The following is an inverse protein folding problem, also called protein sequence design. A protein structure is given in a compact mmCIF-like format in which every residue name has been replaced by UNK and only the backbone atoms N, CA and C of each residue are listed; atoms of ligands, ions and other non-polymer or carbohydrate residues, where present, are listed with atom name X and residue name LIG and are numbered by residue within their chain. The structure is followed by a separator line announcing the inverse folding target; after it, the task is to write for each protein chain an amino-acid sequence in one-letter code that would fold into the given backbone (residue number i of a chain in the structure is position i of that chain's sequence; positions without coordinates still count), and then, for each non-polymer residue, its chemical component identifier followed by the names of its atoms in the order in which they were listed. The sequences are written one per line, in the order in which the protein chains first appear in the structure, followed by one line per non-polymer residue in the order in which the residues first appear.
data_IF_920967805014
#
_entry.id   IF_920967805014
#
_cell.length_a   1.000
_cell.length_b   1.000
_cell.length_c   1.000
_cell.angle_alpha   90.00
_cell.angle_beta   90.00
_cell.angle_gamma   90.00
#
_symmetry.space_group_name_H-M   'P 1'
#
loop_
_entity.id
_entity.type
_entity.pdbx_description
1 polymer ?
#
# COMPACT_ATOMS: atom_id res chain seq x y z
N UNK A 1 10.76 -9.63 -7.32
CA UNK A 1 10.35 -10.90 -6.17
C UNK A 1 9.60 -9.79 -5.00
N UNK A 2 10.27 -8.62 -4.93
CA UNK A 2 9.79 -8.10 -3.21
C UNK A 2 8.59 -7.50 -4.00
N UNK A 3 8.51 -6.34 -5.26
CA UNK A 3 7.19 -6.13 -5.29
C UNK A 3 5.87 -6.86 -5.36
N UNK A 4 6.21 -8.19 -5.78
CA UNK A 4 4.94 -8.85 -5.89
C UNK A 4 4.41 -8.82 -4.71
N UNK A 5 5.22 -9.41 -3.52
CA UNK A 5 5.41 -9.38 -2.00
C UNK A 5 4.52 -8.70 -1.54
N UNK A 6 4.90 -7.16 -1.83
CA UNK A 6 4.18 -5.80 -1.39
C UNK A 6 3.10 -5.62 -2.00
N UNK A 7 2.63 -6.03 -3.81
CA UNK A 7 1.29 -5.90 -3.60
C UNK A 7 0.33 -6.96 -3.08
N UNK A 8 0.63 -8.39 -2.78
CA UNK A 8 -0.31 -8.90 -2.41
C UNK A 8 -0.47 -8.23 -0.50
N UNK A 9 0.55 -8.24 0.11
CA UNK A 9 0.44 -7.70 1.37
C UNK A 9 -0.80 -6.21 1.42
N UNK A 10 -0.44 -5.39 0.23
CA UNK A 10 -1.13 -4.22 0.36
C UNK A 10 -3.16 -4.69 0.17
N UNK A 11 -2.78 -5.51 -0.67
CA UNK A 11 -4.11 -5.98 -1.35
C UNK A 11 -4.63 -6.85 -0.20
N UNK A 12 -4.16 -7.86 0.62
CA UNK A 12 -4.72 -8.35 1.52
C UNK A 12 -5.03 -7.18 2.84
N UNK A 13 -4.41 -6.26 3.46
CA UNK A 13 -4.49 -5.06 3.68
C UNK A 13 -5.57 -4.25 3.57
N UNK A 14 -6.06 -4.16 2.01
CA UNK A 14 -7.15 -3.50 1.22
C UNK A 14 -8.61 -4.48 1.96
N UNK A 15 -8.78 -5.49 1.63
CA UNK A 15 -9.78 -6.84 2.12
C UNK A 15 -9.92 -6.61 3.29
N UNK A 16 -9.08 -6.44 4.31
CA UNK A 16 -9.21 -6.77 6.16
C UNK A 16 -9.73 -5.53 6.50
N UNK A 17 -9.45 -4.19 5.69
CA UNK A 17 -9.89 -2.29 6.31
C UNK A 17 -10.59 -2.42 5.69
N UNK A 18 -11.05 -2.70 4.28
CA UNK A 18 -11.93 -1.54 3.49
C UNK A 18 -13.30 -2.58 3.04
N UNK A 19 -13.94 -2.47 2.59
CA UNK A 19 -14.95 -3.38 1.91
C UNK A 19 -14.41 -3.77 0.26
N UNK A 20 -13.70 -2.91 -0.17
CA UNK A 20 -12.99 -2.93 -1.82
C UNK A 20 -13.02 -4.44 -1.84
N UNK A 21 -13.34 -4.38 -3.52
CA UNK A 21 -13.09 -5.75 -4.45
C UNK A 21 -11.67 -6.07 -4.48
N UNK A 22 -10.59 -6.77 -3.76
CA UNK A 22 -9.22 -7.10 -3.82
C UNK A 22 -8.55 -7.49 -5.50
N UNK A 23 -9.59 -8.20 -6.00
CA UNK A 23 -9.46 -9.27 -7.38
C UNK A 23 -9.54 -7.67 -8.49
N UNK A 24 -10.30 -6.63 -8.23
CA UNK A 24 -9.83 -5.93 -9.19
C UNK A 24 -9.59 -4.48 -9.01
N UNK A 25 -8.76 -5.09 -8.10
CA UNK A 25 -7.33 -3.91 -7.99
C UNK A 25 -6.04 -4.05 -8.88
N UNK A 26 -6.21 -3.21 -9.78
CA UNK A 26 -4.35 -2.93 -10.95
C UNK A 26 -3.78 -1.65 -10.74
N UNK A 27 -2.90 -1.99 -11.51
CA UNK A 27 -2.45 -0.44 -11.16
C UNK A 27 -2.76 0.88 -11.29
N UNK A 28 -3.80 0.77 -12.20
CA UNK A 28 -4.28 2.07 -12.06
C UNK A 28 -5.58 2.37 -10.75
N UNK A 29 -5.94 1.55 -10.68
CA UNK A 29 -6.96 1.86 -9.54
C UNK A 29 -6.14 2.90 -8.66
N UNK A 30 -7.02 3.92 -8.60
CA UNK A 30 -6.96 5.29 -7.69
C UNK A 30 -6.58 4.80 -5.65
N UNK A 31 -6.08 5.22 -5.48
CA UNK A 31 -5.73 5.05 -3.91
C UNK A 31 -6.73 5.66 -2.98
N UNK A 32 -7.68 6.77 -3.35
CA UNK A 32 -8.59 7.23 -2.98
C UNK A 32 -10.16 6.76 -2.89
N UNK A 33 -10.00 6.08 -4.28
CA UNK A 33 -11.26 4.97 -4.26
C UNK A 33 -10.87 3.77 -2.96
N UNK A 34 -10.04 3.25 -2.53
CA UNK A 34 -9.81 2.69 -1.29
C UNK A 34 -10.71 2.88 0.07
N UNK A 35 -10.84 4.60 -0.03
CA UNK A 35 -11.46 5.20 1.18
C UNK A 35 -10.51 5.35 2.39
N UNK A 36 -9.16 4.85 2.19
CA UNK A 36 -8.12 4.80 2.95
C UNK A 36 -8.23 6.32 3.91
N UNK A 37 -7.77 6.41 5.35
CA UNK A 37 -7.50 7.01 6.42
C UNK A 37 -6.12 7.03 7.22
N UNK A 38 -5.95 8.00 7.82
CA UNK A 38 -4.60 8.12 7.96
C UNK A 38 -3.96 6.44 8.67
N UNK A 39 -4.63 6.22 9.70
CA UNK A 39 -4.93 4.85 10.49
C UNK A 39 -4.66 3.65 9.56
N UNK A 40 -5.01 3.43 8.99
CA UNK A 40 -5.15 2.73 7.34
C UNK A 40 -3.72 2.78 6.94
N UNK A 41 -3.25 3.77 6.72
CA UNK A 41 -1.29 3.80 6.50
C UNK A 41 -0.70 3.62 7.57
N UNK A 42 -1.27 3.37 8.64
CA UNK A 42 -0.21 2.66 9.71
C UNK A 42 -0.42 1.46 9.67
N UNK A 43 -1.72 0.82 9.87
CA UNK A 43 -1.88 -0.64 9.79
C UNK A 43 -0.56 -1.41 8.55
N UNK A 44 -0.87 -0.84 7.18
CA UNK A 44 0.30 -1.12 5.81
C UNK A 44 1.57 -0.62 6.17
N UNK A 45 1.82 0.63 6.66
CA UNK A 45 3.34 0.36 7.28
C UNK A 45 3.68 -1.10 8.42
N UNK A 46 2.90 -1.00 9.21
CA UNK A 46 3.11 -2.23 10.42
C UNK A 46 3.54 -3.62 9.50
N UNK A 47 2.19 -4.17 8.99
CA UNK A 47 2.09 -5.05 7.51
C UNK A 47 3.35 -5.51 7.28
N UNK A 48 4.30 -4.18 6.61
CA UNK A 48 4.80 -4.18 5.73
C UNK A 48 6.63 -4.47 6.43
N UNK A 49 6.18 -3.81 7.68
CA UNK A 49 7.45 -4.08 8.88
C UNK A 49 7.60 -5.44 8.96
N UNK A 50 6.66 -5.99 9.13
CA UNK A 50 6.87 -7.79 9.86
C UNK A 50 6.97 -8.69 8.82
N UNK A 51 6.31 -8.27 7.82
CA UNK A 51 6.50 -8.83 6.33
C UNK A 51 7.66 -9.61 5.88
N UNK A 52 8.18 -8.27 5.64
CA UNK A 52 9.36 -7.55 5.30
C UNK A 52 10.63 -6.79 5.48
N UNK A 53 10.61 -6.60 6.71
CA UNK A 53 11.23 -5.26 7.45
C UNK A 53 11.66 -4.32 7.02
N UNK A 54 10.35 -3.50 5.71
CA UNK A 54 10.64 -2.35 5.45
C UNK A 54 9.92 -1.29 6.09
N UNK A 55 10.96 -0.26 6.17
CA UNK A 55 9.94 0.91 7.53
C UNK A 55 10.03 1.81 6.30
N UNK A 56 8.69 1.77 6.21
CA UNK A 56 8.19 2.76 5.31
C UNK A 56 7.85 4.31 6.21
N UNK A 57 8.40 5.44 5.27
CA UNK A 57 8.20 6.71 6.28
C UNK A 57 6.98 7.45 5.58
N UNK A 58 5.95 6.84 6.49
CA UNK A 58 4.40 7.79 6.21
C UNK A 58 4.48 9.38 6.09
N UNK A 59 5.25 10.01 6.27
CA UNK A 59 5.49 11.41 6.10
C UNK A 59 6.08 11.30 4.54
N UNK A 60 6.69 10.59 3.61
CA UNK A 60 7.31 10.47 2.45
C UNK A 60 6.50 10.13 1.81
N UNK A 61 5.66 9.33 2.11
CA UNK A 61 4.12 8.71 1.99
C UNK A 61 3.04 9.71 1.29
N UNK A 62 2.79 10.38 2.47
CA UNK A 62 2.48 11.66 2.09
C UNK A 62 2.83 12.83 1.12
N UNK A 63 3.76 13.17 1.21
CA UNK A 63 4.55 13.81 0.06
C UNK A 63 4.53 13.54 -1.26
N UNK A 64 4.41 11.94 -0.89
CA UNK A 64 4.56 11.40 -2.58
C UNK A 64 3.45 11.73 -3.17
N UNK A 65 2.24 12.49 -3.26
CA UNK A 65 1.18 12.48 -3.27
C UNK A 65 0.81 11.58 -4.54
N UNK A 66 0.56 9.90 -4.21
CA UNK A 66 0.24 8.67 -4.98
C UNK A 66 -1.00 9.12 -5.19
N UNK A 67 -1.09 8.63 -6.64
CA UNK A 67 -2.75 8.50 -7.01
C UNK A 67 -3.20 7.55 -7.47
N UNK A 68 -2.38 6.33 -7.89
CA UNK A 68 -2.67 4.94 -8.34
C UNK A 68 -2.11 4.04 -7.17
N UNK A 69 -2.64 2.87 -7.01
CA UNK A 69 -2.28 1.51 -6.68
C UNK A 69 -0.61 1.27 -7.09
N UNK A 70 -0.61 1.28 -8.32
CA UNK A 70 0.85 0.76 -9.16
C UNK A 70 1.88 1.76 -8.31
N UNK A 71 1.77 3.39 -8.32
CA UNK A 71 2.64 4.25 -7.96
C UNK A 71 3.07 3.84 -6.50
N UNK A 72 1.80 3.44 -5.50
CA UNK A 72 2.25 3.12 -4.00
C UNK A 72 3.20 1.94 -4.06
N UNK A 73 2.51 0.63 -4.98
CA UNK A 73 3.30 -0.35 -5.04
C UNK A 73 4.85 -0.02 -5.45
N UNK A 74 5.40 0.64 -6.31
CA UNK A 74 6.39 1.28 -6.17
C UNK A 74 6.82 2.01 -5.94
N UNK A 75 6.76 2.91 -4.75
CA UNK A 75 7.17 3.49 -4.13
C UNK A 75 7.67 2.97 -2.87
N UNK A 76 6.84 2.04 -2.43
CA UNK A 76 7.53 1.02 -1.01
C UNK A 76 8.62 -0.22 -2.03
N UNK A 77 8.44 -0.55 -3.13
CA UNK A 77 9.85 -0.93 -3.74
C UNK A 77 11.13 -0.44 -3.60
N UNK A 78 11.10 1.11 -4.02
CA UNK A 78 12.28 1.87 -3.82
C UNK A 78 12.91 1.85 -2.59
N UNK A 79 12.42 1.05 -1.70
CA UNK A 79 13.70 0.94 -0.42
C UNK A 79 14.83 0.02 -0.62
N UNK A 80 15.88 0.35 -1.06
CA UNK A 80 17.35 -0.28 -0.88
C UNK A 80 18.30 -0.26 0.49
#
# INVERSE_FOLDING_TARGET
MKTKKIETIIKDQVGELTDFDVDTINKETLISDFGFVSLDFLSIQVALKRALGINVDLNQLTEANLTTFGELVEFLSKDK
#
